data_IF_108659160580
#
_entry.id   IF_108659160580
#
_cell.length_a   1.000
_cell.length_b   1.000
_cell.length_c   1.000
_cell.angle_alpha   90.00
_cell.angle_beta   90.00
_cell.angle_gamma   90.00
#
_symmetry.space_group_name_H-M   'P 1'
#
loop_
_entity.id
_entity.type
_entity.pdbx_description
1 polymer ?
#
# COMPACT_ATOMS: atom_id res chain seq x y z
N UNK A 1 -34.36 54.22 -38.19
CA UNK A 1 -35.46 54.88 -37.68
C UNK A 1 -35.47 54.71 -36.43
N UNK A 2 -35.12 55.70 -35.73
CA UNK A 2 -35.31 56.07 -34.79
C UNK A 2 -34.80 55.47 -33.34
N UNK A 3 -34.05 55.88 -32.75
CA UNK A 3 -34.09 56.39 -31.10
C UNK A 3 -34.33 56.43 -30.15
N UNK A 4 -33.78 56.93 -29.11
CA UNK A 4 -33.75 56.28 -27.33
C UNK A 4 -34.24 56.79 -26.67
N UNK A 5 -34.74 55.70 -25.52
CA UNK A 5 -35.03 56.79 -24.24
C UNK A 5 -34.14 56.15 -23.31
N UNK A 6 -33.40 57.38 -22.09
CA UNK A 6 -32.53 57.86 -21.52
C UNK A 6 -33.71 57.76 -19.96
N UNK A 7 -32.85 57.76 -18.47
CA UNK A 7 -33.73 59.01 -17.74
C UNK A 7 -34.41 57.52 -16.75
N UNK A 8 -34.48 57.52 -15.65
CA UNK A 8 -33.91 58.15 -14.41
C UNK A 8 -32.79 57.25 -13.10
N UNK A 9 -32.00 58.63 -12.78
CA UNK A 9 -31.62 58.71 -11.37
C UNK A 9 -32.63 58.49 -10.44
N UNK A 10 -32.77 57.74 -9.19
CA UNK A 10 -33.57 57.86 -8.37
C UNK A 10 -32.63 58.00 -6.94
N UNK A 11 -32.01 59.25 -6.12
CA UNK A 11 -31.31 59.39 -5.33
C UNK A 11 -31.96 58.38 -3.77
N UNK A 12 -31.43 57.92 -2.96
CA UNK A 12 -31.50 57.05 -1.80
C UNK A 12 -30.86 57.86 -0.54
N UNK A 13 -31.62 57.75 0.16
CA UNK A 13 -31.33 58.48 1.93
C UNK A 13 -30.55 57.92 2.42
N UNK A 14 -29.58 58.16 3.07
CA UNK A 14 -28.69 57.87 4.32
C UNK A 14 -29.43 56.81 5.40
N UNK A 15 -28.80 55.79 5.15
CA UNK A 15 -28.65 54.77 6.46
C UNK A 15 -28.22 55.03 7.63
N UNK A 16 -28.19 55.10 8.79
CA UNK A 16 -27.63 55.34 9.91
C UNK A 16 -26.52 54.20 10.17
N UNK A 17 -25.52 54.62 10.44
CA UNK A 17 -24.35 53.87 10.97
C UNK A 17 -24.55 53.75 12.58
N UNK A 18 -25.33 51.54 12.30
CA UNK A 18 -25.61 51.14 13.73
C UNK A 18 -23.91 50.11 13.73
N UNK A 19 -23.64 50.91 14.83
CA UNK A 19 -22.18 50.08 15.17
C UNK A 19 -22.53 48.67 16.10
N UNK A 20 -22.67 47.93 14.99
CA UNK A 20 -22.90 46.67 16.15
C UNK A 20 -21.23 45.90 16.40
N UNK A 21 -20.67 46.22 17.47
CA UNK A 21 -19.33 45.36 18.68
C UNK A 21 -20.06 44.17 18.51
N UNK A 22 -20.30 43.60 18.07
CA UNK A 22 -20.30 42.08 18.24
C UNK A 22 -18.06 41.56 18.19
N UNK A 23 -18.23 41.62 19.16
CA UNK A 23 -16.31 40.75 19.57
C UNK A 23 -16.41 39.52 18.92
N UNK A 24 -15.83 39.66 17.52
CA UNK A 24 -14.94 38.35 17.34
C UNK A 24 -14.48 37.38 17.85
N UNK A 25 -15.74 36.46 18.76
CA UNK A 25 -15.01 35.03 19.00
C UNK A 25 -13.68 34.65 18.75
N UNK A 26 -12.80 35.01 18.66
CA UNK A 26 -11.40 33.88 18.07
C UNK A 26 -11.76 32.82 17.74
N UNK A 27 -12.55 32.35 16.44
CA UNK A 27 -12.68 30.85 16.04
C UNK A 27 -11.19 30.74 16.02
N UNK A 28 -10.50 28.61 16.08
CA UNK A 28 -9.92 28.68 15.87
C UNK A 28 -8.55 29.02 15.12
N UNK A 29 -7.52 29.62 14.87
CA UNK A 29 -6.94 29.97 13.36
C UNK A 29 -6.33 28.78 13.29
N UNK A 30 -6.91 28.51 11.83
CA UNK A 30 -6.35 27.67 11.08
C UNK A 30 -4.49 26.83 11.43
N UNK A 31 -4.39 26.35 11.68
CA UNK A 31 -3.42 25.82 11.76
C UNK A 31 -2.44 25.93 10.48
N UNK A 32 -1.79 27.30 9.88
CA UNK A 32 -1.15 27.36 8.90
C UNK A 32 -0.09 26.44 8.93
N UNK A 33 -0.77 25.28 8.11
CA UNK A 33 0.51 24.22 7.74
C UNK A 33 1.69 24.45 7.30
N UNK A 34 2.81 25.07 8.29
CA UNK A 34 3.93 25.70 7.24
C UNK A 34 4.07 24.28 6.54
N UNK A 35 4.27 25.02 4.96
CA UNK A 35 4.53 24.08 3.84
C UNK A 35 6.29 23.73 4.15
N UNK A 36 6.62 23.26 5.37
CA UNK A 36 7.95 23.19 5.69
C UNK A 36 8.58 22.21 4.44
N UNK A 37 9.18 23.12 3.62
CA UNK A 37 9.74 22.00 2.21
C UNK A 37 10.75 21.11 2.98
N UNK A 38 10.94 19.92 2.39
CA UNK A 38 11.37 19.09 2.90
C UNK A 38 13.08 19.51 2.48
N UNK A 39 14.29 19.23 3.83
CA UNK A 39 15.47 20.20 3.17
C UNK A 39 15.73 18.79 2.21
N UNK A 40 16.67 19.38 1.13
CA UNK A 40 17.28 18.50 0.29
C UNK A 40 18.43 17.26 0.75
N UNK A 41 18.94 17.65 1.56
CA UNK A 41 19.40 16.44 2.23
C UNK A 41 18.23 15.01 2.63
N UNK A 42 17.49 15.28 2.81
CA UNK A 42 16.49 14.36 3.92
C UNK A 42 15.62 13.33 2.52
N UNK A 43 15.35 14.63 1.32
CA UNK A 43 15.10 13.91 0.04
C UNK A 43 16.11 12.88 -0.92
N UNK A 44 17.20 13.19 -0.94
CA UNK A 44 18.54 12.63 -1.50
C UNK A 44 18.61 11.50 -0.71
N UNK A 45 18.51 11.49 0.86
CA UNK A 45 18.59 10.23 1.74
C UNK A 45 17.57 9.12 1.01
N UNK A 46 15.99 9.72 1.27
CA UNK A 46 15.42 9.04 0.67
C UNK A 46 15.06 8.43 -0.77
N UNK A 47 15.66 8.48 -1.90
CA UNK A 47 16.13 8.33 -2.92
C UNK A 47 17.10 7.38 -2.94
N UNK A 48 17.90 7.96 -2.46
CA UNK A 48 18.95 6.70 -2.41
C UNK A 48 18.90 5.51 -1.73
N UNK A 49 17.90 5.64 -0.48
CA UNK A 49 17.66 4.60 0.41
C UNK A 49 16.52 3.73 -0.52
N UNK A 50 15.49 4.26 -1.30
CA UNK A 50 14.70 3.56 -2.33
C UNK A 50 15.32 3.55 -3.44
N UNK A 51 16.42 3.61 -3.98
CA UNK A 51 16.65 3.18 -5.03
C UNK A 51 17.65 2.08 -4.82
N UNK A 52 18.35 1.80 -3.86
CA UNK A 52 18.82 0.37 -3.12
C UNK A 52 18.28 -0.55 -3.00
N UNK A 53 17.20 -0.45 -1.96
CA UNK A 53 16.10 -1.27 -1.39
C UNK A 53 15.14 -1.53 -2.86
N UNK A 54 14.86 -0.92 -3.69
CA UNK A 54 14.25 -1.38 -4.94
C UNK A 54 14.65 -2.30 -5.78
N UNK A 55 16.27 -2.22 -6.06
CA UNK A 55 17.12 -3.04 -6.98
C UNK A 55 16.97 -4.13 -6.09
N UNK A 56 17.50 -4.16 -4.88
CA UNK A 56 17.27 -4.97 -3.75
C UNK A 56 16.32 -6.28 -4.04
N UNK A 57 14.98 -5.89 -4.14
CA UNK A 57 13.65 -6.48 -4.00
C UNK A 57 13.93 -6.97 -5.39
N UNK A 58 13.83 -6.15 -6.32
CA UNK A 58 13.72 -6.75 -7.68
C UNK A 58 14.49 -8.07 -8.33
N UNK A 59 15.62 -8.18 -7.66
CA UNK A 59 16.15 -9.70 -7.75
C UNK A 59 14.98 -10.93 -7.14
N UNK A 60 14.81 -11.07 -6.01
CA UNK A 60 13.73 -11.82 -5.93
C UNK A 60 12.49 -11.89 -6.28
N UNK A 61 12.19 -10.26 -6.93
CA UNK A 61 10.66 -9.81 -7.30
C UNK A 61 11.00 -10.50 -9.12
N UNK A 62 12.51 -11.31 -9.76
CA UNK A 62 12.30 -12.01 -10.68
C UNK A 62 11.56 -12.67 -11.12
N UNK A 63 11.09 -13.71 -10.21
CA UNK A 63 10.36 -14.72 -9.66
C UNK A 63 8.83 -14.66 -9.82
N UNK A 64 8.40 -13.29 -10.16
CA UNK A 64 6.97 -12.63 -11.21
C UNK A 64 7.19 -13.43 -12.54
N UNK A 65 8.39 -13.27 -13.19
CA UNK A 65 8.54 -13.29 -14.50
C UNK A 65 9.04 -14.66 -15.06
N UNK A 66 9.77 -15.46 -14.12
CA UNK A 66 10.82 -15.89 -14.67
C UNK A 66 9.79 -17.62 -13.64
N UNK A 67 9.13 -17.69 -12.99
CA UNK A 67 8.56 -18.60 -11.46
C UNK A 67 7.56 -19.46 -12.81
N UNK A 68 6.58 -18.59 -13.89
CA UNK A 68 5.53 -19.49 -14.54
C UNK A 68 6.14 -20.82 -15.39
N UNK A 69 7.28 -20.45 -15.89
CA UNK A 69 8.20 -21.64 -16.36
C UNK A 69 9.06 -22.29 -15.58
N UNK A 70 9.54 -21.90 -14.08
CA UNK A 70 10.88 -22.58 -13.85
C UNK A 70 10.35 -23.98 -13.98
N UNK A 71 11.90 -24.48 -14.19
CA UNK A 71 11.94 -26.63 -14.29
C UNK A 71 13.14 -26.19 -12.63
N UNK A 72 13.68 -25.09 -12.44
CA UNK A 72 14.38 -25.16 -10.78
C UNK A 72 13.70 -26.21 -9.53
N UNK A 73 14.20 -27.32 -9.18
CA UNK A 73 14.06 -28.26 -8.11
C UNK A 73 12.79 -28.81 -9.18
N UNK A 74 12.88 -29.00 -9.91
CA UNK A 74 11.68 -29.81 -10.50
C UNK A 74 10.51 -29.15 -10.85
N UNK A 75 10.63 -28.00 -10.73
CA UNK A 75 9.35 -27.08 -10.67
C UNK A 75 8.51 -27.30 -9.59
N UNK A 76 8.90 -27.67 -8.44
CA UNK A 76 8.12 -27.83 -7.23
C UNK A 76 7.48 -26.56 -7.02
N UNK A 77 8.84 -25.90 -6.58
CA UNK A 77 8.28 -23.97 -6.37
C UNK A 77 7.97 -22.51 -7.39
N UNK A 78 7.19 -23.16 -8.07
CA UNK A 78 6.66 -22.40 -8.93
C UNK A 78 5.73 -21.84 -8.31
N UNK A 79 4.74 -22.02 -7.99
CA UNK A 79 3.96 -21.19 -7.03
C UNK A 79 4.28 -20.21 -6.36
N UNK A 80 5.39 -20.71 -5.17
CA UNK A 80 6.05 -19.55 -4.49
C UNK A 80 6.72 -18.60 -5.26
N UNK A 81 7.47 -19.12 -6.14
CA UNK A 81 8.95 -18.23 -7.00
C UNK A 81 7.43 -16.91 -7.61
N UNK A 82 6.18 -17.18 -8.23
CA UNK A 82 5.32 -16.40 -8.88
C UNK A 82 5.10 -15.64 -7.35
N UNK A 83 3.98 -16.03 -6.66
CA UNK A 83 3.75 -15.45 -5.62
C UNK A 83 4.80 -14.42 -4.71
N UNK A 84 5.58 -15.11 -4.33
CA UNK A 84 6.88 -13.95 -3.62
C UNK A 84 7.78 -13.08 -4.79
N UNK A 85 8.07 -13.33 -5.75
CA UNK A 85 7.74 -11.88 -6.87
C UNK A 85 6.74 -11.08 -7.01
N UNK A 86 5.31 -11.54 -6.64
CA UNK A 86 4.36 -10.23 -6.16
C UNK A 86 4.71 -9.63 -5.15
N UNK A 87 5.54 -10.32 -3.94
CA UNK A 87 5.67 -9.03 -3.11
C UNK A 87 6.83 -8.33 -3.22
N UNK A 88 8.11 -9.47 -3.62
CA UNK A 88 9.06 -8.45 -3.41
C UNK A 88 9.38 -7.70 -4.77
N UNK A 89 8.32 -8.08 -5.96
CA UNK A 89 8.73 -7.49 -7.40
C UNK A 89 7.54 -6.37 -7.31
N UNK A 90 6.52 -6.49 -7.97
CA UNK A 90 5.49 -5.53 -7.56
C UNK A 90 5.12 -5.23 -6.48
N UNK A 91 5.26 -5.13 -5.26
CA UNK A 91 4.20 -4.85 -4.09
C UNK A 91 5.67 -3.46 -3.45
N UNK A 92 6.80 -4.25 -3.55
CA UNK A 92 8.23 -3.66 -2.62
C UNK A 92 9.07 -2.98 -3.66
N UNK A 93 9.22 -3.44 -4.86
CA UNK A 93 10.68 -2.70 -5.80
C UNK A 93 9.78 -1.94 -6.37
N UNK A 94 8.79 -2.25 -7.05
CA UNK A 94 7.97 -1.08 -7.79
C UNK A 94 7.58 0.11 -7.04
N UNK A 95 6.99 -0.38 -5.52
CA UNK A 95 6.82 0.62 -4.80
C UNK A 95 8.00 1.93 -4.26
N UNK A 96 8.98 1.22 -3.97
CA UNK A 96 10.06 1.95 -4.22
C UNK A 96 10.80 2.79 -4.80
N UNK A 97 10.73 2.11 -6.00
CA UNK A 97 11.18 2.71 -7.56
C UNK A 97 10.15 4.08 -7.71
N UNK A 98 8.68 3.61 -7.44
CA UNK A 98 8.02 4.84 -7.66
C UNK A 98 7.57 6.24 -6.18
N UNK A 99 8.19 5.92 -5.55
CA UNK A 99 8.89 6.84 -4.48
C UNK A 99 9.70 8.03 -4.75
N UNK A 100 10.64 7.32 -6.16
CA UNK A 100 11.99 8.28 -6.69
C UNK A 100 11.32 9.25 -7.97
N UNK A 101 10.16 9.32 -7.95
CA UNK A 101 9.65 9.56 -9.23
C UNK A 101 7.77 10.59 -8.32
N UNK A 102 7.92 11.90 -8.48
CA UNK A 102 7.11 12.72 -7.84
C UNK A 102 7.04 12.39 -6.23
N UNK A 103 7.42 12.06 -5.60
CA UNK A 103 7.63 11.58 -4.14
C UNK A 103 7.08 12.47 -3.28
N UNK A 104 6.42 13.41 -3.28
CA UNK A 104 5.77 14.48 -2.89
C UNK A 104 3.93 13.73 -2.92
N UNK A 105 3.56 13.14 -4.00
CA UNK A 105 2.81 12.70 -4.74
C UNK A 105 2.12 11.22 -4.30
N UNK A 106 3.19 10.55 -3.29
CA UNK A 106 3.25 8.99 -3.41
C UNK A 106 3.08 8.95 -1.95
N UNK A 107 2.26 9.39 -1.22
CA UNK A 107 1.75 9.43 0.20
C UNK A 107 1.35 7.99 0.04
N UNK A 108 0.63 7.17 -0.24
CA UNK A 108 -0.02 6.19 -0.06
C UNK A 108 1.25 4.98 -0.37
N UNK A 109 1.50 5.57 -1.39
CA UNK A 109 3.23 4.56 -1.67
C UNK A 109 3.69 4.25 -0.84
N UNK A 110 4.21 5.20 0.18
CA UNK A 110 5.61 5.06 0.93
C UNK A 110 4.35 4.36 2.25
N UNK A 111 3.16 4.87 2.65
CA UNK A 111 2.15 3.52 3.05
C UNK A 111 2.55 2.02 2.91
N UNK A 112 2.20 1.65 1.59
CA UNK A 112 2.49 0.55 1.12
C UNK A 112 4.16 -0.28 1.54
N UNK A 113 4.28 0.55 0.96
CA UNK A 113 6.11 -0.26 1.22
C UNK A 113 6.06 -0.37 2.62
N UNK A 114 5.82 0.47 3.79
CA UNK A 114 5.91 0.60 5.14
C UNK A 114 4.91 -0.54 5.68
N UNK A 115 3.52 -1.12 5.01
CA UNK A 115 2.88 -2.17 5.41
C UNK A 115 3.30 -3.52 4.77
N UNK A 116 3.69 -3.46 3.65
CA UNK A 116 4.65 -4.53 3.14
C UNK A 116 5.75 -5.31 4.14
N UNK A 117 6.93 -4.03 3.99
CA UNK A 117 7.79 -4.50 4.87
C UNK A 117 7.34 -4.80 6.69
N UNK A 118 6.24 -4.28 6.99
CA UNK A 118 6.18 -4.19 8.41
C UNK A 118 5.44 -5.98 8.63
N UNK A 119 4.71 -6.19 7.84
CA UNK A 119 3.80 -7.18 7.59
C UNK A 119 4.87 -8.63 7.18
N UNK A 120 5.86 -8.17 6.04
CA UNK A 120 7.18 -9.46 6.27
C UNK A 120 7.41 -9.84 7.53
N UNK A 121 8.06 -8.62 8.00
CA UNK A 121 9.12 -8.98 9.09
C UNK A 121 8.14 -9.52 10.55
N UNK A 122 7.02 -9.36 10.52
CA UNK A 122 6.08 -9.53 11.49
C UNK A 122 5.94 -11.18 11.20
N UNK A 123 5.43 -11.27 10.24
CA UNK A 123 4.98 -13.04 10.30
C UNK A 123 6.57 -13.70 10.15
N UNK A 124 7.39 -13.41 9.50
CA UNK A 124 9.03 -13.93 9.26
C UNK A 124 9.51 -13.82 10.62
N UNK A 125 9.36 -13.23 11.90
CA UNK A 125 9.73 -13.42 13.20
C UNK A 125 8.82 -14.51 14.14
N UNK A 126 7.25 -14.00 13.73
CA UNK A 126 6.45 -15.18 14.52
C UNK A 126 6.79 -16.46 14.03
N UNK A 127 6.74 -16.72 12.97
CA UNK A 127 6.36 -18.22 12.41
C UNK A 127 8.07 -18.87 11.79
N UNK A 128 8.94 -18.31 11.92
CA UNK A 128 10.67 -18.09 11.56
C UNK A 128 11.13 -18.45 12.59
N UNK A 129 11.79 -16.50 12.93
CA UNK A 129 12.76 -16.43 13.94
C UNK A 129 12.33 -17.18 15.67
N UNK A 130 11.50 -16.65 16.10
CA UNK A 130 10.89 -17.58 17.59
C UNK A 130 10.90 -18.75 17.51
N UNK A 131 10.15 -19.29 16.66
CA UNK A 131 9.94 -20.75 17.44
C UNK A 131 10.90 -21.68 16.56
N UNK A 132 11.81 -21.40 15.29
CA UNK A 132 13.30 -21.99 15.44
C UNK A 132 14.76 -21.43 16.08
N UNK A 133 14.44 -20.31 16.73
CA UNK A 133 15.80 -20.03 17.38
C UNK A 133 16.75 -20.92 17.47
N UNK A 134 17.84 -21.15 16.76
CA UNK A 134 19.24 -21.93 17.07
C UNK A 134 19.06 -23.19 16.12
N UNK A 135 17.72 -23.37 15.49
CA UNK A 135 17.86 -24.68 14.51
C UNK A 135 19.01 -24.22 12.98
N UNK A 136 19.33 -25.21 12.65
CA UNK A 136 20.43 -24.62 11.50
C UNK A 136 19.46 -23.67 10.26
N UNK A 137 20.24 -22.30 10.40
CA UNK A 137 20.00 -21.21 9.47
C UNK A 137 19.28 -20.50 9.86
N UNK A 138 18.80 -21.01 11.16
CA UNK A 138 17.68 -19.62 12.39
C UNK A 138 18.66 -19.25 13.22
N UNK A 139 19.09 -18.26 13.17
CA UNK A 139 19.79 -17.27 14.30
C UNK A 139 20.39 -16.49 14.53
N UNK A 140 21.10 -15.29 14.92
CA UNK A 140 21.21 -13.94 15.45
C UNK A 140 21.07 -13.20 14.11
N UNK A 141 21.83 -13.64 13.17
CA UNK A 141 21.46 -12.86 12.08
C UNK A 141 20.41 -12.65 11.31
N UNK A 142 19.72 -13.85 11.62
CA UNK A 142 18.20 -13.92 10.77
C UNK A 142 17.03 -12.59 11.60
N UNK A 143 17.67 -12.47 12.98
CA UNK A 143 16.97 -11.77 13.78
C UNK A 143 17.38 -10.55 13.70
N UNK A 144 18.42 -9.90 13.43
CA UNK A 144 19.09 -8.84 13.54
C UNK A 144 18.40 -8.33 11.95
N UNK A 145 18.65 -8.93 10.61
CA UNK A 145 18.47 -8.83 9.34
C UNK A 145 16.65 -8.34 9.58
N UNK A 146 15.71 -9.04 10.30
CA UNK A 146 14.56 -8.50 10.83
C UNK A 146 14.43 -7.05 11.32
N UNK A 147 15.05 -7.11 12.05
CA UNK A 147 15.37 -6.11 12.84
C UNK A 147 15.71 -4.62 11.99
N UNK A 148 16.86 -4.78 11.08
CA UNK A 148 17.01 -4.09 9.95
C UNK A 148 15.87 -3.71 8.78
N UNK A 149 15.49 -4.46 8.54
CA UNK A 149 13.89 -4.30 7.69
C UNK A 149 13.38 -3.61 8.24
N UNK A 150 12.90 -3.74 9.76
CA UNK A 150 11.80 -2.83 10.09
C UNK A 150 12.23 -1.08 10.24
N UNK A 151 13.72 -1.38 10.58
CA UNK A 151 14.34 0.13 10.95
C UNK A 151 14.49 0.73 9.25
N UNK A 152 14.49 0.04 8.47
CA UNK A 152 14.71 0.87 6.98
C UNK A 152 13.53 1.58 6.18
N UNK A 153 11.97 0.59 7.34
CA UNK A 153 10.70 0.77 6.52
C UNK A 153 10.95 2.43 7.50
N UNK A 154 10.71 1.84 8.66
CA UNK A 154 10.66 3.19 9.81
C UNK A 154 11.66 4.98 8.69
N UNK A 155 12.23 4.61 8.56
CA UNK A 155 13.20 5.70 8.35
C UNK A 155 12.74 6.12 6.83
N UNK A 156 12.43 5.23 5.92
CA UNK A 156 11.35 5.59 5.11
C UNK A 156 10.54 6.22 5.26
N UNK A 157 9.86 6.04 5.91
CA UNK A 157 8.61 6.87 6.82
C UNK A 157 8.83 8.42 6.60
N UNK A 158 10.00 8.10 7.91
CA UNK A 158 10.38 9.27 8.55
C UNK A 158 10.84 10.19 7.50
N UNK A 159 11.83 9.92 6.56
CA UNK A 159 12.33 10.57 5.09
C UNK A 159 11.18 11.34 4.28
N UNK A 160 9.82 10.63 4.58
CA UNK A 160 8.89 11.20 3.45
C UNK A 160 9.17 12.52 3.52
N UNK A 161 8.71 13.61 2.72
CA UNK A 161 8.48 14.71 2.73
C UNK A 161 7.25 15.04 3.35
N UNK A 162 6.03 13.79 2.75
CA UNK A 162 4.69 14.35 3.93
C UNK A 162 4.33 13.40 5.36
N UNK A 163 5.52 13.14 5.69
CA UNK A 163 5.51 11.73 6.67
C UNK A 163 4.30 12.54 7.94
N UNK A 164 3.79 13.86 7.81
CA UNK A 164 2.49 14.11 8.61
C UNK A 164 1.32 13.45 8.12
N UNK A 165 1.21 13.19 6.83
CA UNK A 165 -0.04 12.81 5.43
C UNK A 165 0.21 11.14 6.08
N UNK A 166 1.10 10.59 6.04
CA UNK A 166 1.41 8.96 6.07
C UNK A 166 0.85 8.78 7.71
N UNK A 167 0.36 9.75 8.63
CA UNK A 167 -0.20 9.53 9.75
C UNK A 167 -1.59 9.44 9.93
N UNK A 168 -1.94 10.14 9.42
CA UNK A 168 -3.34 11.45 9.92
C UNK A 168 -4.30 10.56 8.59
N UNK A 169 -3.80 10.11 7.61
CA UNK A 169 -4.57 9.09 6.63
C UNK A 169 -5.31 9.96 5.59
N UNK A 170 -6.25 9.72 5.05
CA UNK A 170 -6.36 10.11 3.38
C UNK A 170 -8.00 11.11 4.22
N UNK A 171 -8.25 12.07 3.06
CA UNK A 171 -9.68 12.68 3.36
C UNK A 171 -11.04 11.55 3.71
N UNK A 172 -11.35 10.59 2.84
CA UNK A 172 -12.42 10.50 3.15
C UNK A 172 -12.12 8.80 2.55
N UNK A 173 -12.55 7.82 3.43
CA UNK A 173 -12.37 6.56 3.36
C UNK A 173 -13.74 5.68 1.90
N UNK A 174 -12.58 4.99 0.96
CA UNK A 174 -13.82 4.22 -0.15
C UNK A 174 -14.58 3.73 0.81
N UNK A 175 -15.81 3.73 0.76
CA UNK A 175 -16.59 2.41 1.64
C UNK A 175 -16.53 1.43 0.62
N UNK A 176 -16.59 1.18 -0.65
CA UNK A 176 -16.40 -0.33 -1.27
C UNK A 176 -15.05 -0.54 -1.73
N UNK A 177 -14.24 -0.01 -1.77
CA UNK A 177 -12.74 -0.34 -1.71
C UNK A 177 -12.64 -0.58 0.09
N UNK A 178 -13.02 -0.06 1.20
CA UNK A 178 -12.83 -0.76 2.22
C UNK A 178 -13.63 -2.15 2.74
N UNK A 179 -14.94 -2.08 1.91
CA UNK A 179 -15.31 -3.40 2.06
C UNK A 179 -14.58 -4.72 1.72
N UNK A 180 -14.17 -4.45 0.24
CA UNK A 180 -13.39 -5.44 -0.22
C UNK A 180 -12.02 -5.77 0.30
N UNK A 181 -11.70 -4.58 0.76
CA UNK A 181 -10.10 -4.58 1.78
C UNK A 181 -10.32 -6.33 2.53
N UNK A 182 -11.29 -5.74 3.80
CA UNK A 182 -12.02 -6.32 4.74
C UNK A 182 -11.95 -7.60 4.44
N UNK A 183 -12.62 -7.96 3.53
CA UNK A 183 -13.09 -9.24 3.06
C UNK A 183 -12.31 -9.57 3.12
N UNK A 184 -10.82 -9.45 1.66
CA UNK A 184 -9.88 -9.56 1.37
C UNK A 184 -8.81 -10.25 2.38
N UNK A 185 -8.69 -9.01 3.59
CA UNK A 185 -8.14 -9.55 4.93
C UNK A 185 -8.28 -10.86 5.33
N UNK A 186 -10.03 -11.12 5.98
CA UNK A 186 -10.60 -12.18 6.38
C UNK A 186 -10.35 -13.63 5.61
N UNK A 187 -9.91 -14.11 4.03
CA UNK A 187 -9.73 -14.86 3.69
C UNK A 187 -8.20 -14.90 3.66
N UNK A 188 -7.45 -13.72 3.39
CA UNK A 188 -6.23 -14.15 3.66
C UNK A 188 -5.67 -14.48 5.12
N UNK A 189 -6.03 -13.81 5.92
CA UNK A 189 -6.18 -14.17 7.49
C UNK A 189 -6.12 -16.06 7.68
N UNK A 190 -7.22 -16.42 6.90
CA UNK A 190 -7.02 -17.95 7.03
C UNK A 190 -6.39 -18.31 6.90
N UNK A 191 -6.40 -18.21 5.20
CA UNK A 191 -4.90 -18.77 4.32
C UNK A 191 -4.05 -18.74 5.05
N UNK A 192 -3.36 -17.59 5.71
CA UNK A 192 -1.86 -17.32 5.95
C UNK A 192 -2.07 -18.21 7.26
N UNK A 193 -3.04 -18.04 8.30
CA UNK A 193 -2.71 -18.54 9.59
C UNK A 193 -2.65 -20.52 9.00
N UNK A 194 -3.07 -20.68 8.04
CA UNK A 194 -2.82 -22.58 7.86
C UNK A 194 -1.15 -22.45 7.13
N UNK A 195 -0.86 -22.00 6.56
CA UNK A 195 0.59 -21.52 5.91
C UNK A 195 1.17 -21.09 7.21
N UNK A 196 1.16 -20.66 8.21
CA UNK A 196 1.77 -20.45 9.48
C UNK A 196 2.15 -21.49 9.99
N UNK A 197 0.94 -22.02 10.43
CA UNK A 197 0.74 -23.93 11.02
C UNK A 197 1.69 -24.54 10.32
N UNK A 198 1.53 -24.91 8.79
CA UNK A 198 2.55 -25.91 8.49
C UNK A 198 3.66 -25.08 8.57
N UNK A 199 4.33 -24.11 8.82
CA UNK A 199 5.92 -23.24 8.84
C UNK A 199 6.12 -23.76 10.45
N UNK A 200 5.44 -23.96 11.54
CA UNK A 200 5.49 -23.75 12.61
C UNK A 200 5.90 -25.84 12.62
N UNK A 201 5.61 -26.49 12.09
CA UNK A 201 5.56 -27.94 12.39
C UNK A 201 6.07 -28.29 11.48
N UNK A 202 6.95 -27.57 10.24
CA UNK A 202 8.12 -28.52 9.34
C UNK A 202 9.21 -28.51 10.19
N UNK A 203 10.04 -29.61 9.66
CA UNK A 203 11.68 -29.63 10.22
C UNK A 203 12.46 -28.86 8.81
N UNK A 204 13.14 -27.29 9.59
CA UNK A 204 13.60 -27.22 8.40
C UNK A 204 14.66 -27.63 7.85
N UNK A 205 14.78 -28.13 8.51
CA UNK A 205 16.49 -29.09 8.27
C UNK A 205 15.83 -29.85 6.95
N UNK A 206 15.21 -30.91 6.64
CA UNK A 206 14.41 -31.84 5.77
C UNK A 206 13.25 -31.15 5.21
N UNK A 207 12.65 -30.56 5.31
CA UNK A 207 11.48 -30.02 4.63
C UNK A 207 11.48 -29.43 3.28
N UNK A 208 11.41 -30.09 2.34
CA UNK A 208 12.51 -28.87 0.88
C UNK A 208 11.64 -27.82 0.63
N UNK A 209 10.61 -27.54 1.42
CA UNK A 209 10.08 -26.09 1.14
C UNK A 209 10.60 -24.86 2.00
N UNK A 210 11.54 -25.44 2.88
CA UNK A 210 12.13 -24.98 4.08
C UNK A 210 13.29 -24.79 4.08
N UNK A 211 14.01 -25.92 3.30
CA UNK A 211 15.01 -26.03 3.49
C UNK A 211 16.23 -25.27 3.06
N UNK A 212 17.94 -24.82 3.54
CA UNK A 212 18.22 -24.32 3.01
C UNK A 212 18.01 -22.66 3.18
N UNK A 213 16.71 -22.10 4.45
CA UNK A 213 16.65 -21.07 4.64
C UNK A 213 16.06 -20.24 3.47
N UNK A 214 14.72 -21.07 3.05
CA UNK A 214 13.96 -21.06 2.13
C UNK A 214 12.21 -21.10 3.19
N UNK A 215 11.67 -20.13 3.72
CA UNK A 215 10.92 -20.04 4.49
C UNK A 215 9.52 -20.06 3.98
N UNK A 216 9.02 -20.82 2.81
CA UNK A 216 8.47 -20.92 1.61
C UNK A 216 6.58 -20.78 2.42
N UNK A 217 6.69 -21.71 3.29
CA UNK A 217 5.06 -21.39 4.08
C UNK A 217 4.92 -19.99 5.02
N UNK A 218 6.17 -19.27 5.42
CA UNK A 218 5.99 -17.62 5.98
C UNK A 218 6.05 -17.00 4.95
N UNK A 219 7.01 -17.09 3.46
CA UNK A 219 6.45 -16.22 2.00
C UNK A 219 5.05 -15.90 1.70
N UNK A 220 4.26 -16.98 1.75
CA UNK A 220 2.99 -17.51 0.93
C UNK A 220 1.68 -17.12 2.07
N UNK A 221 2.20 -16.94 3.55
CA UNK A 221 1.17 -16.15 4.37
C UNK A 221 1.76 -14.45 4.04
N UNK A 222 3.05 -14.33 4.08
CA UNK A 222 3.46 -12.76 3.90
C UNK A 222 3.07 -11.95 2.83
N UNK A 223 2.64 -12.94 1.28
CA UNK A 223 2.46 -12.04 0.54
C UNK A 223 0.70 -12.54 0.50
N UNK A 224 0.24 -13.29 0.97
CA UNK A 224 -1.27 -12.99 1.00
C UNK A 224 -2.02 -12.15 1.98
N UNK A 225 -1.41 -11.61 3.20
CA UNK A 225 -1.64 -10.81 4.09
C UNK A 225 -1.41 -9.34 3.86
N UNK A 226 -0.35 -8.85 3.05
CA UNK A 226 0.34 -7.63 2.29
C UNK A 226 -0.78 -7.56 1.22
N UNK A 227 -1.44 -8.29 0.16
CA UNK A 227 -2.33 -7.56 -0.74
C UNK A 227 -3.44 -7.14 -0.38
N UNK A 228 -4.29 -7.32 0.60
CA UNK A 228 -5.77 -6.96 1.30
C UNK A 228 -5.29 -5.71 1.91
N UNK A 229 -4.25 -6.00 2.87
CA UNK A 229 -3.99 -4.72 3.79
C UNK A 229 -3.18 -3.16 2.94
N UNK A 230 -2.90 -3.70 2.30
CA UNK A 230 -2.35 -2.64 0.95
C UNK A 230 -3.35 -2.31 0.42
N UNK A 231 -4.43 -3.14 0.13
CA UNK A 231 -5.60 -2.51 -0.37
C UNK A 231 -6.48 -1.67 0.57
N UNK A 232 -6.60 -1.84 2.16
CA UNK A 232 -6.87 -1.01 3.01
C UNK A 232 -5.86 0.60 2.71
N UNK A 233 -5.03 0.01 2.87
CA UNK A 233 -3.60 1.37 2.33
C UNK A 233 -5.00 2.54 1.30
N UNK A 234 -4.78 1.61 0.45
CA UNK A 234 -5.42 2.42 -0.92
C UNK A 234 -6.90 2.51 -0.30
N UNK A 235 -7.91 2.12 0.01
CA UNK A 235 -9.16 2.95 0.54
C UNK A 235 -9.23 3.69 1.44
N UNK A 236 -8.00 4.22 2.14
CA UNK A 236 -7.90 5.49 2.57
C UNK A 236 -7.76 6.43 1.51
N UNK A 237 -7.58 6.99 0.76
CA UNK A 237 -7.39 7.39 -0.61
C UNK A 237 -6.73 8.38 -0.20
N UNK A 238 -5.30 8.63 0.26
CA UNK A 238 -4.40 9.29 0.20
C UNK A 238 -3.58 9.91 -0.98
N UNK A 239 -2.54 10.56 -1.02
CA UNK A 239 -1.93 11.08 -2.55
C UNK A 239 -1.57 10.16 -3.14
N UNK A 240 -1.88 9.60 -4.31
CA UNK A 240 -1.29 8.40 -4.88
C UNK A 240 -2.06 7.27 -4.62
N UNK A 241 -3.03 6.52 -3.99
CA UNK A 241 -3.77 5.48 -3.81
C UNK A 241 -4.04 4.80 -5.26
N UNK A 242 -4.28 5.54 -6.45
CA UNK A 242 -4.36 4.67 -6.91
C UNK A 242 -3.40 3.90 -7.58
N UNK A 243 -2.42 4.31 -7.54
CA UNK A 243 -0.86 3.18 -8.10
C UNK A 243 -1.13 2.42 -6.87
N UNK A 244 -1.51 2.12 -5.34
CA UNK A 244 -1.35 1.61 -4.35
C UNK A 244 -2.85 0.32 -4.89
N UNK A 245 -3.79 0.88 -5.40
CA UNK A 245 -4.84 0.46 -5.70
C UNK A 245 -4.74 -0.76 -7.28
N UNK A 246 -3.82 -0.34 -7.88
CA UNK A 246 -3.37 -0.89 -9.05
C UNK A 246 -2.46 -1.94 -8.83
N UNK A 247 -1.65 -1.94 -7.57
CA UNK A 247 -0.80 -2.66 -7.10
C UNK A 247 -1.26 -3.87 -6.29
N UNK A 248 -2.54 -3.80 -5.80
CA UNK A 248 -3.02 -4.66 -4.89
C UNK A 248 -3.77 -5.33 -5.73
N UNK A 249 -4.84 -5.05 -6.81
CA UNK A 249 -5.65 -5.55 -7.71
C UNK A 249 -4.97 -6.52 -8.69
N UNK A 250 -3.70 -5.71 -9.50
CA UNK A 250 -2.94 -6.82 -9.66
C UNK A 250 -2.39 -7.75 -9.34
N UNK A 251 -1.62 -7.45 -7.96
CA UNK A 251 -0.70 -8.61 -7.41
C UNK A 251 -1.98 -10.09 -6.87
N UNK A 252 -3.20 -9.32 -6.72
CA UNK A 252 -3.79 -10.36 -6.47
C UNK A 252 -4.72 -11.50 -7.33
N UNK A 253 -4.60 -10.76 -8.91
CA UNK A 253 -5.20 -11.16 -9.73
C UNK A 253 -3.95 -12.07 -10.02
N UNK A 254 -2.73 -11.47 -10.06
CA UNK A 254 -1.35 -12.78 -10.24
C UNK A 254 -2.05 -13.87 -9.36
N UNK A 255 -1.63 -13.52 -7.98
CA UNK A 255 -1.99 -14.69 -6.82
C UNK A 255 -3.08 -15.62 -7.69
N UNK A 256 -4.57 -15.43 -7.85
CA UNK A 256 -5.43 -16.04 -8.09
C UNK A 256 -5.15 -17.09 -9.56
N UNK A 257 -4.23 -16.45 -10.63
CA UNK A 257 -3.55 -16.89 -11.48
C UNK A 257 -2.96 -17.67 -11.41
N UNK A 258 -1.76 -17.54 -10.53
CA UNK A 258 -1.30 -18.69 -10.18
C UNK A 258 -1.77 -19.96 -9.44
N UNK A 259 -2.65 -19.83 -8.93
CA UNK A 259 -3.14 -20.64 -8.17
C UNK A 259 -4.35 -21.35 -9.00
N UNK A 260 -4.89 -20.53 -9.74
CA UNK A 260 -5.64 -21.79 -10.90
C UNK A 260 -4.40 -22.38 -11.96
N UNK A 261 -3.78 -22.05 -12.41
CA UNK A 261 -2.55 -22.78 -13.10
C UNK A 261 -1.50 -23.95 -12.63
N UNK A 262 -1.16 -23.56 -11.29
CA UNK A 262 -0.92 -24.63 -10.46
C UNK A 262 -1.50 -25.32 -9.52
N UNK A 263 -2.21 -25.27 -9.46
CA UNK A 263 -3.75 -26.01 -8.54
C UNK A 263 -2.80 -26.95 -7.55
N UNK A 264 -2.05 -28.21 -8.32
CA UNK A 264 -1.27 -29.10 -7.32
C UNK A 264 0.10 -28.78 -6.52
N UNK A 265 0.11 -27.23 -6.85
CA UNK A 265 1.73 -26.82 -6.36
C UNK A 265 1.63 -26.67 -4.53
N UNK A 266 2.56 -26.84 -3.80
CA UNK A 266 2.68 -26.98 -2.40
C UNK A 266 1.90 -24.90 -2.10
N UNK A 267 0.97 -24.94 -1.11
CA UNK A 267 0.54 -23.53 -0.69
C UNK A 267 -0.41 -23.05 -1.52
N UNK A 268 -0.71 -24.14 -2.87
CA UNK A 268 -1.63 -23.64 -3.76
C UNK A 268 -3.20 -23.44 -3.20
N UNK A 269 -4.01 -22.67 -3.07
CA UNK A 269 -5.67 -22.62 -2.74
C UNK A 269 -5.97 -23.51 -3.93
N UNK A 270 -5.43 -23.28 -5.05
CA UNK A 270 -6.45 -24.06 -5.82
C UNK A 270 -7.39 -23.54 -6.79
N UNK A 271 -8.30 -23.94 -7.77
CA UNK A 271 -8.55 -23.24 -9.09
C UNK A 271 -9.90 -22.43 -8.30
N UNK A 272 -10.35 -22.42 -7.31
CA UNK A 272 -11.67 -22.19 -7.48
C UNK A 272 -11.34 -20.72 -6.18
N UNK A 273 -10.28 -20.87 -5.19
CA UNK A 273 -9.78 -19.65 -4.24
C UNK A 273 -9.11 -18.84 -5.35
N UNK A 274 -8.72 -19.42 -6.91
CA UNK A 274 -7.53 -18.62 -7.55
C UNK A 274 -8.33 -17.94 -8.03
N UNK A 275 -9.77 -18.65 -8.82
CA UNK A 275 -10.83 -17.69 -9.55
C UNK A 275 -11.69 -16.53 -8.45
N UNK A 276 -11.64 -16.72 -7.21
CA UNK A 276 -12.26 -15.86 -6.39
C UNK A 276 -11.51 -14.64 -6.27
N UNK A 277 -10.24 -15.08 -6.15
CA UNK A 277 -8.86 -14.05 -5.80
C UNK A 277 -8.85 -13.51 -7.30
N UNK A 278 -8.89 -13.49 -8.22
CA UNK A 278 -8.40 -13.07 -9.80
C UNK A 278 -9.81 -11.95 -9.94
N UNK A 279 -11.12 -12.30 -9.21
CA UNK A 279 -12.19 -11.59 -9.48
C UNK A 279 -12.18 -10.20 -8.48
N UNK A 280 -12.04 -10.70 -7.25
CA UNK A 280 -11.63 -9.78 -6.22
C UNK A 280 -10.84 -8.82 -6.43
N UNK A 281 -9.67 -8.76 -7.63
CA UNK A 281 -8.27 -8.05 -7.78
C UNK A 281 -9.22 -6.99 -8.83
N UNK A 282 -10.16 -7.75 -9.31
CA UNK A 282 -10.27 -6.71 -10.68
C UNK A 282 -11.32 -5.92 -10.71
N UNK A 283 -12.33 -6.24 -9.42
CA UNK A 283 -13.50 -5.74 -8.47
C UNK A 283 -13.12 -4.61 -7.87
N UNK A 284 -11.79 -5.11 -7.56
CA UNK A 284 -10.79 -3.75 -6.60
C UNK A 284 -10.38 -2.35 -7.23
N UNK A 285 -10.18 -3.16 -8.31
CA UNK A 285 -9.39 -2.30 -9.43
C UNK A 285 -10.26 -0.87 -10.11
N UNK A 286 -11.41 -1.71 -10.51
CA UNK A 286 -13.00 -1.52 -10.99
C UNK A 286 -13.40 -0.29 -9.86
N UNK A 287 -13.78 -0.71 -8.58
CA UNK A 287 -13.98 0.34 -7.64
C UNK A 287 -12.98 1.49 -7.42
N UNK A 288 -11.73 1.44 -7.12
CA UNK A 288 -10.88 2.70 -7.38
C UNK A 288 -10.87 3.29 -8.72
N UNK A 289 -10.78 2.97 -9.81
CA UNK A 289 -11.23 3.72 -10.53
C UNK A 289 -12.45 4.38 -10.96
N UNK A 290 -13.51 4.11 -10.36
CA UNK A 290 -14.81 4.50 -10.14
C UNK A 290 -14.88 5.80 -9.07
N UNK A 291 -13.82 5.63 -8.50
CA UNK A 291 -13.92 6.39 -7.11
C UNK A 291 -12.95 7.42 -8.24
N UNK A 292 -11.69 7.19 -8.49
CA UNK A 292 -11.11 8.44 -9.19
C UNK A 292 -11.58 9.61 -10.01
N UNK A 293 -12.86 8.56 -10.84
CA UNK A 293 -14.21 9.35 -12.07
C UNK A 293 -15.02 10.33 -11.30
N UNK A 294 -15.00 9.99 -10.06
CA UNK A 294 -16.21 10.62 -9.53
C UNK A 294 -15.52 11.20 -8.91
N UNK A 295 -14.01 11.94 -8.54
CA UNK A 295 -13.00 12.79 -7.94
C UNK A 295 -12.94 14.15 -8.84
N UNK A 296 -12.86 13.14 -10.19
CA UNK A 296 -12.48 13.94 -11.30
C UNK A 296 -13.75 15.06 -12.23
N UNK A 297 -14.73 14.33 -11.60
CA UNK A 297 -16.22 15.22 -12.07
C UNK A 297 -17.25 16.26 -10.94
N UNK A 298 -16.34 16.34 -9.86
CA UNK A 298 -16.72 16.78 -8.59
C UNK A 298 -16.04 17.72 -7.64
N UNK A 299 -15.33 18.41 -8.46
CA UNK A 299 -14.27 19.91 -7.88
C UNK A 299 -14.44 20.32 -6.81
N UNK A 300 -15.75 20.42 -7.14
CA UNK A 300 -16.02 21.69 -5.86
C UNK A 300 -16.17 21.19 -4.18
N UNK A 301 -16.00 19.41 -4.24
CA UNK A 301 -16.13 18.97 -2.87
C UNK A 301 -14.22 18.89 -2.36
N UNK A 302 -13.11 19.08 -3.00
CA UNK A 302 -11.92 19.07 -2.27
C UNK A 302 -11.32 20.07 -1.75
N UNK A 303 -11.99 21.14 -1.82
CA UNK A 303 -11.58 22.55 -0.94
C UNK A 303 -12.61 23.40 -0.42
N UNK A 304 -13.52 23.43 0.45
CA UNK A 304 -13.98 24.63 0.72
C UNK A 304 -12.78 25.87 0.95
N UNK A 305 -13.41 26.97 -0.42
CA UNK A 305 -12.64 27.71 -0.59
C UNK A 305 -13.08 28.81 0.79
N UNK A 306 -12.13 28.41 1.98
CA UNK A 306 -12.31 29.74 2.81
C UNK A 306 -12.97 30.62 2.21
N UNK A 307 -14.05 31.23 2.28
CA UNK A 307 -14.53 32.64 1.85
C UNK A 307 -14.15 33.82 1.62
N UNK A 308 -13.08 34.42 0.95
CA UNK A 308 -12.73 35.57 1.37
C UNK A 308 -14.44 36.49 1.39
N UNK A 309 -14.09 36.54 2.74
CA UNK A 309 -15.25 38.00 2.86
C UNK A 309 -14.13 39.02 3.72
#
# INVERSE_FOLDING_TARGET
>A
MTTPRRLARLVSPLDPVQGDATARVGGPRPLVRSDIRPSPRRRIALVVLALILGVLFAYPGSGLLLGWSSTVDGGIHRFHTVVWGVHTGLVLSVGLLALLVRTEARVATAQQVGVAMSVMMTVFVASVVIPHFGAPGVGIDRALFSILILVLAGVILALHPRRGEILTGGQAVSRPMAALGVVGVAVAAAYALDQIQIQLAVDLATDPHSAGGREHWAEMAIAALTLPLIALVAALRTRGFRLVAWTAGTGTVIFGAASAWLPEQASSPGVAWGAAAMLGGILFVAAAEFETRRESQNPRGQFPTSGAA
#
